data_IF_037606669820
#
_entry.id   IF_037606669820
#
_cell.length_a   1.000
_cell.length_b   1.000
_cell.length_c   1.000
_cell.angle_alpha   90.00
_cell.angle_beta   90.00
_cell.angle_gamma   90.00
#
_symmetry.space_group_name_H-M   'P 1'
#
loop_
_entity.id
_entity.type
_entity.pdbx_description
1 polymer ?
#
# COMPACT_ATOMS: atom_id res chain seq x y z
N UNK A 1 -2.63 22.56 5.19
CA UNK A 1 -0.85 21.94 4.66
C UNK A 1 -2.17 20.57 4.39
N UNK A 2 -1.88 19.78 3.30
CA UNK A 2 -2.24 18.65 3.05
C UNK A 2 -1.13 17.03 3.44
N UNK A 3 -1.25 16.62 4.10
CA UNK A 3 -0.17 15.55 4.53
C UNK A 3 0.12 13.83 3.61
N UNK A 4 1.01 13.60 3.50
CA UNK A 4 1.17 12.42 2.76
C UNK A 4 1.79 11.27 3.28
N UNK A 5 1.09 10.08 3.24
CA UNK A 5 1.93 8.70 3.68
C UNK A 5 1.62 7.67 2.81
N UNK A 6 2.71 6.75 3.41
CA UNK A 6 3.10 5.56 2.33
C UNK A 6 2.13 4.52 3.18
N UNK A 7 1.26 3.09 2.09
CA UNK A 7 0.81 2.82 2.78
C UNK A 7 1.40 1.39 2.04
N UNK A 8 1.75 0.39 2.67
CA UNK A 8 2.43 -0.60 1.86
C UNK A 8 1.57 -2.16 2.14
N UNK A 9 1.20 -2.81 1.22
CA UNK A 9 0.09 -3.79 1.16
C UNK A 9 1.51 -5.05 0.93
N UNK A 10 1.92 -5.60 2.49
CA UNK A 10 2.77 -6.88 2.30
C UNK A 10 1.91 -7.96 1.35
N UNK A 11 3.06 -9.05 1.13
CA UNK A 11 2.75 -10.07 0.34
C UNK A 11 1.64 -11.31 0.67
N UNK A 12 1.78 -11.44 2.04
CA UNK A 12 0.19 -12.12 2.56
C UNK A 12 -1.31 -11.72 2.09
N UNK A 13 -0.95 -10.22 2.10
CA UNK A 13 -2.32 -9.94 1.75
C UNK A 13 -3.16 -9.51 0.59
N UNK A 14 -1.53 -9.56 -0.26
CA UNK A 14 -1.97 -9.81 -1.87
C UNK A 14 -2.69 -11.25 -1.88
N UNK A 15 -1.70 -12.20 -1.53
CA UNK A 15 -2.06 -13.89 -1.68
C UNK A 15 -3.27 -14.29 -0.90
N UNK A 16 -4.54 -13.19 0.02
CA UNK A 16 -5.25 -14.00 0.40
C UNK A 16 -6.28 -12.29 -0.29
N UNK A 17 -6.60 -11.46 -0.91
CA UNK A 17 -7.05 -11.34 -2.35
C UNK A 17 -7.59 -9.66 -1.46
N UNK A 18 -7.10 -9.33 -0.71
CA UNK A 18 -7.57 -8.25 0.19
C UNK A 18 -7.33 -6.82 -0.38
N UNK A 19 -6.63 -6.63 -1.09
CA UNK A 19 -5.91 -5.30 -1.75
C UNK A 19 -7.37 -4.34 -2.08
N UNK A 20 -8.66 -5.04 -2.57
CA UNK A 20 -10.09 -4.19 -2.85
C UNK A 20 -10.15 -3.48 -1.23
N UNK A 21 -10.33 -4.64 -0.30
CA UNK A 21 -10.87 -4.30 0.73
C UNK A 21 -10.02 -3.29 1.61
N UNK A 22 -8.82 -3.41 1.75
CA UNK A 22 -7.67 -2.28 2.14
C UNK A 22 -7.86 -1.34 1.80
N UNK A 23 -8.23 -1.21 0.51
CA UNK A 23 -8.48 0.54 -0.33
C UNK A 23 -9.81 1.12 -0.02
N UNK A 24 -10.85 0.36 0.10
CA UNK A 24 -12.03 0.70 0.10
C UNK A 24 -12.43 1.09 2.12
N UNK A 25 -11.47 0.90 3.05
CA UNK A 25 -11.12 0.87 4.43
C UNK A 25 -10.56 2.09 4.71
N UNK A 26 -9.13 2.77 3.28
CA UNK A 26 -8.82 3.82 3.45
C UNK A 26 -10.15 5.06 2.65
N UNK A 27 -10.60 4.91 1.87
CA UNK A 27 -11.21 5.70 1.38
C UNK A 27 -12.12 6.13 2.12
N UNK A 28 -13.09 4.74 2.91
CA UNK A 28 -13.89 5.15 3.63
C UNK A 28 -13.80 5.96 4.96
N UNK A 29 -12.61 5.94 5.56
CA UNK A 29 -12.05 6.66 6.58
C UNK A 29 -12.05 8.28 6.02
N UNK A 30 -11.86 8.64 4.58
CA UNK A 30 -11.87 10.00 4.44
C UNK A 30 -10.80 10.08 3.53
N UNK A 31 -9.64 9.57 3.34
CA UNK A 31 -8.53 9.88 3.07
C UNK A 31 -8.75 9.22 1.23
N UNK A 32 -7.86 10.25 0.83
CA UNK A 32 -7.56 10.28 -0.69
C UNK A 32 -6.16 9.14 -1.30
N UNK A 33 -6.52 8.43 -2.39
CA UNK A 33 -5.31 7.29 -2.56
C UNK A 33 -4.81 7.95 -3.95
N UNK A 34 -4.22 8.75 -3.60
CA UNK A 34 -3.16 9.39 -4.57
C UNK A 34 -2.66 8.43 -6.10
N UNK A 35 -1.68 7.56 -5.42
CA UNK A 35 -0.97 6.87 -6.17
C UNK A 35 -1.28 5.68 -5.96
N UNK A 36 -1.14 4.61 -7.16
CA UNK A 36 -1.19 3.12 -6.90
C UNK A 36 -0.51 2.21 -7.45
N UNK A 37 0.94 1.61 -7.15
CA UNK A 37 1.94 0.70 -8.12
C UNK A 37 2.08 -0.65 -7.45
N UNK A 38 1.73 -1.19 -8.39
CA UNK A 38 2.11 -2.74 -8.27
C UNK A 38 3.85 -3.37 -8.13
N UNK A 39 4.69 -3.77 -7.59
CA UNK A 39 5.78 -4.12 -8.10
C UNK A 39 6.18 -5.06 -6.95
N UNK A 40 7.25 -5.98 -7.71
CA UNK A 40 8.43 -6.96 -7.47
C UNK A 40 9.34 -6.31 -6.48
N UNK A 41 9.38 -6.25 -5.34
CA UNK A 41 10.73 -5.11 -4.91
C UNK A 41 12.03 -6.43 -5.17
N UNK A 42 12.66 -6.19 -5.04
CA UNK A 42 14.23 -6.54 -5.30
C UNK A 42 14.86 -6.76 -3.53
N UNK A 43 15.28 -7.42 -3.34
CA UNK A 43 16.17 -7.69 -2.01
C UNK A 43 16.92 -6.61 -1.29
N UNK A 44 17.74 -5.77 -2.41
CA UNK A 44 18.43 -4.44 -2.63
C UNK A 44 17.29 -3.36 -1.50
N UNK A 45 16.14 -3.32 -2.39
CA UNK A 45 14.89 -2.11 -2.11
C UNK A 45 14.56 -2.63 -1.11
N UNK A 46 14.39 -3.86 -0.42
CA UNK A 46 13.90 -4.05 0.52
C UNK A 46 14.86 -3.95 1.77
N UNK A 47 16.01 -4.33 1.77
CA UNK A 47 17.16 -3.47 2.59
C UNK A 47 17.27 -2.29 3.04
N UNK A 48 16.89 -1.26 1.54
CA UNK A 48 17.03 0.32 2.30
C UNK A 48 15.89 0.93 2.81
N UNK A 49 14.90 -0.12 2.56
CA UNK A 49 13.19 0.57 3.37
C UNK A 49 12.88 0.20 4.77
N UNK A 50 13.56 -0.79 5.24
CA UNK A 50 13.78 -1.30 6.65
C UNK A 50 15.45 -1.05 7.04
#
# INVERSE_FOLDING_TARGET
MTEQTLVLLKPDAVKRNLIGEIISRIEAKGYVVLDIKKLTPSRELLAKHY
#
